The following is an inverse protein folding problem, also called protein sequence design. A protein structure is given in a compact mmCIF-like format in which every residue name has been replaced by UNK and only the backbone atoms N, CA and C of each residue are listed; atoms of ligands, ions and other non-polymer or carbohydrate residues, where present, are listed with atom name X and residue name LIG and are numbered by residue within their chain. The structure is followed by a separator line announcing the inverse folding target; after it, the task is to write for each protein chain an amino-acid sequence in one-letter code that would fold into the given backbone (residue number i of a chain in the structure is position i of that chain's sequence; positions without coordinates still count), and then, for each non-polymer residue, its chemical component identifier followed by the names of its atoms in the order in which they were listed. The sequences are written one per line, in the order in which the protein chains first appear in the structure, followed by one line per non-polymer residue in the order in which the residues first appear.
data_IF_750578043785
#
_entry.id   IF_750578043785
#
_cell.length_a   1.000
_cell.length_b   1.000
_cell.length_c   1.000
_cell.angle_alpha   90.00
_cell.angle_beta   90.00
_cell.angle_gamma   90.00
#
_symmetry.space_group_name_H-M   'P 1'
#
loop_
_entity.id
_entity.type
_entity.pdbx_description
1 polymer ?
#
# COMPACT_ATOMS: atom_id res chain seq x y z
N UNK A 1 -28.01 5.06 0.56
CA UNK A 1 -27.35 5.40 -0.88
C UNK A 1 -27.68 4.34 -1.48
N UNK A 2 -27.87 4.48 -2.70
CA UNK A 2 -28.05 3.27 -3.70
C UNK A 2 -26.98 2.09 -3.84
N UNK A 3 -27.65 0.88 -4.02
CA UNK A 3 -26.89 -0.01 -3.90
C UNK A 3 -25.53 -0.37 -4.87
N UNK A 4 -24.93 0.14 -5.33
CA UNK A 4 -24.00 0.25 -6.25
C UNK A 4 -23.02 1.29 -6.23
N UNK A 5 -23.29 2.43 -5.80
CA UNK A 5 -22.04 3.58 -6.10
C UNK A 5 -20.58 3.11 -5.66
N UNK A 6 -20.34 1.99 -5.17
CA UNK A 6 -18.83 1.71 -4.62
C UNK A 6 -18.16 0.45 -6.00
N UNK A 7 -18.91 -0.07 -7.08
CA UNK A 7 -18.52 -1.01 -7.29
C UNK A 7 -17.50 -0.84 -8.70
N UNK A 8 -17.75 0.69 -8.81
CA UNK A 8 -16.54 0.51 -9.67
C UNK A 8 -14.87 0.84 -8.73
N UNK A 9 -15.21 1.59 -7.86
CA UNK A 9 -13.79 1.42 -7.08
C UNK A 9 -13.19 -0.27 -6.39
N UNK A 10 -14.36 -0.77 -6.19
CA UNK A 10 -14.03 -2.65 -6.04
C UNK A 10 -13.45 -3.20 -6.87
N UNK A 11 -13.79 -2.55 -8.37
CA UNK A 11 -13.36 -3.00 -9.68
C UNK A 11 -11.81 -2.70 -9.63
N UNK A 12 -11.53 -1.45 -9.32
CA UNK A 12 -10.39 -0.88 -9.37
C UNK A 12 -9.39 -1.33 -8.42
N UNK A 13 -9.64 -1.79 -7.36
CA UNK A 13 -9.25 -2.44 -6.09
C UNK A 13 -8.51 -3.40 -6.66
N UNK A 14 -9.24 -4.40 -7.43
CA UNK A 14 -9.09 -5.69 -7.73
C UNK A 14 -7.74 -5.66 -8.84
N UNK A 15 -8.19 -4.87 -10.09
CA UNK A 15 -7.45 -4.50 -11.05
C UNK A 15 -6.03 -3.51 -10.62
N UNK A 16 -5.67 -3.31 -9.60
CA UNK A 16 -4.29 -2.72 -9.20
C UNK A 16 -3.98 -4.36 -8.63
N UNK A 17 -4.86 -4.90 -7.93
CA UNK A 17 -4.10 -5.71 -6.54
C UNK A 17 -3.26 -6.83 -7.73
N UNK A 18 -4.51 -6.97 -9.24
CA UNK A 18 -3.62 -8.50 -9.57
C UNK A 18 -2.10 -8.15 -10.36
N UNK A 19 -1.47 -7.33 -10.86
CA UNK A 19 -0.61 -6.77 -11.62
C UNK A 19 0.29 -6.96 -10.49
N UNK A 20 0.14 -6.62 -9.49
CA UNK A 20 1.49 -6.42 -8.22
C UNK A 20 1.33 -7.98 -8.15
N UNK A 21 0.19 -8.91 -7.48
CA UNK A 21 0.26 -10.30 -7.51
C UNK A 21 0.73 -10.87 -8.55
N UNK A 22 0.60 -10.84 -9.55
CA UNK A 22 0.89 -11.59 -10.83
C UNK A 22 2.96 -11.01 -10.77
N UNK A 23 3.32 -10.33 -10.34
CA UNK A 23 4.34 -9.75 -10.39
C UNK A 23 5.09 -10.73 -9.16
N UNK A 24 4.51 -10.37 -8.24
CA UNK A 24 5.06 -11.40 -6.38
C UNK A 24 5.28 -12.89 -7.39
N UNK A 25 3.98 -13.46 -8.15
CA UNK A 25 4.39 -14.61 -8.56
C UNK A 25 4.83 -15.09 -9.52
N UNK A 26 5.58 -14.10 -10.49
CA UNK A 26 6.01 -14.84 -11.51
C UNK A 26 7.01 -13.70 -11.60
N UNK A 27 6.97 -12.36 -11.81
CA UNK A 27 8.42 -11.80 -12.08
C UNK A 27 9.32 -12.03 -10.73
N UNK A 28 9.18 -11.45 -9.25
CA UNK A 28 9.80 -11.97 -8.46
C UNK A 28 10.97 -13.25 -8.07
N UNK A 29 10.05 -14.34 -8.49
CA UNK A 29 11.06 -15.81 -8.64
C UNK A 29 11.73 -15.81 -9.70
N UNK A 30 11.82 -15.28 -10.92
CA UNK A 30 12.35 -14.96 -11.91
C UNK A 30 13.76 -14.51 -11.49
N UNK A 31 13.48 -12.97 -11.26
CA UNK A 31 14.56 -12.47 -10.62
C UNK A 31 15.54 -13.00 -9.40
N UNK A 32 14.63 -13.41 -8.62
CA UNK A 32 15.64 -14.81 -7.92
C UNK A 32 16.41 -15.59 -8.54
N UNK A 33 15.93 -16.24 -9.40
CA UNK A 33 17.02 -17.43 -10.28
C UNK A 33 17.54 -16.69 -11.05
N UNK A 34 17.54 -15.39 -11.62
CA UNK A 34 19.43 -14.58 -11.97
C UNK A 34 19.60 -14.30 -10.68
N UNK A 35 19.21 -14.32 -9.53
CA UNK A 35 20.19 -13.96 -8.23
C UNK A 35 20.91 -15.13 -8.25
N UNK A 36 20.49 -16.39 -8.02
CA UNK A 36 21.39 -17.52 -8.25
C UNK A 36 22.11 -18.10 -9.06
N UNK A 37 21.99 -17.77 -10.44
CA UNK A 37 23.40 -18.17 -11.44
C UNK A 37 24.38 -16.88 -11.40
N UNK A 38 24.16 -15.62 -10.94
CA UNK A 38 24.91 -14.57 -10.75
C UNK A 38 26.28 -14.58 -9.62
N UNK A 39 27.35 -13.68 -9.93
CA UNK A 39 28.05 -13.91 -8.51
C UNK A 39 27.73 -13.11 -7.15
N UNK A 40 28.57 -13.98 -6.20
CA UNK A 40 28.06 -14.30 -5.03
C UNK A 40 27.56 -12.70 -4.21
N UNK A 41 28.57 -12.01 -4.42
CA UNK A 41 27.96 -9.97 -4.12
C UNK A 41 27.39 -9.62 -4.60
N UNK A 42 26.83 -9.97 -5.58
CA UNK A 42 25.46 -9.51 -6.60
C UNK A 42 24.03 -9.75 -6.07
N UNK A 43 24.34 -11.58 -5.51
CA UNK A 43 23.12 -12.13 -5.33
C UNK A 43 22.97 -12.28 -4.14
N UNK A 44 23.58 -11.51 -3.01
CA UNK A 44 23.32 -10.90 -2.12
C UNK A 44 22.56 -9.38 -1.85
N UNK A 45 22.94 -8.50 -3.22
CA UNK A 45 21.89 -7.27 -3.40
C UNK A 45 20.90 -7.81 -3.66
N UNK A 46 20.53 -8.39 -4.63
CA UNK A 46 19.22 -8.94 -5.01
C UNK A 46 18.34 -9.28 -4.01
N UNK A 47 18.90 -10.77 -3.56
CA UNK A 47 18.06 -11.29 -2.02
C UNK A 47 17.37 -10.17 -1.29
N UNK A 48 18.73 -9.19 -1.21
CA UNK A 48 17.81 -8.16 -0.48
C UNK A 48 16.77 -7.24 -0.56
N UNK A 49 16.92 -6.68 -2.11
CA UNK A 49 15.53 -5.91 -2.75
C UNK A 49 14.76 -6.79 -2.76
N UNK A 50 14.54 -8.29 -2.98
CA UNK A 50 13.72 -9.43 -3.65
C UNK A 50 12.79 -9.20 -1.54
N UNK A 51 13.77 -9.38 -0.32
CA UNK A 51 13.02 -9.40 1.02
C UNK A 51 12.42 -7.96 0.87
N UNK A 52 13.10 -7.03 0.55
CA UNK A 52 12.06 -5.45 0.77
C UNK A 52 10.81 -5.32 -0.40
N UNK A 53 10.91 -6.13 -1.19
CA UNK A 53 9.50 -6.13 -2.14
C UNK A 53 8.87 -6.94 -1.43
N UNK A 54 8.92 -8.73 -0.78
CA UNK A 54 8.11 -9.29 -0.23
C UNK A 54 7.37 -8.65 0.78
N UNK A 55 8.50 -8.10 1.69
CA UNK A 55 8.18 -7.70 2.96
C UNK A 55 6.87 -6.63 2.79
N UNK A 56 7.24 -5.53 1.84
CA UNK A 56 6.12 -4.66 1.60
C UNK A 56 5.20 -5.29 0.64
N UNK A 57 4.99 -6.45 0.20
CA UNK A 57 3.46 -6.55 -0.22
C UNK A 57 2.36 -7.34 0.72
N UNK A 58 3.29 -7.58 1.90
CA UNK A 58 2.55 -7.56 2.84
C UNK A 58 1.25 -6.84 3.18
N UNK A 59 1.49 -5.34 3.71
CA UNK A 59 1.50 -4.42 3.81
C UNK A 59 0.27 -3.81 2.63
N UNK A 60 0.70 -3.96 1.85
CA UNK A 60 -0.23 -3.52 0.40
C UNK A 60 -0.98 -4.18 -0.05
N UNK A 61 -1.10 -5.33 -0.13
CA UNK A 61 -2.44 -6.15 0.16
C UNK A 61 -3.18 -6.20 1.25
N UNK A 62 -2.56 -5.97 2.39
CA UNK A 62 -3.83 -5.24 3.51
C UNK A 62 -4.36 -4.27 3.28
N UNK A 63 -3.82 -3.60 2.95
CA UNK A 63 -4.30 -1.63 1.99
C UNK A 63 -5.64 -2.30 1.56
N UNK A 64 -5.16 -2.83 0.31
CA UNK A 64 -6.18 -3.41 -0.67
C UNK A 64 -7.25 -3.48 -0.13
N UNK A 65 -7.33 -4.60 0.70
CA UNK A 65 -8.56 -5.74 1.84
C UNK A 65 -9.18 -4.37 2.65
N UNK A 66 -8.47 -3.71 3.25
CA UNK A 66 -9.08 -2.73 4.26
C UNK A 66 -9.77 -1.75 2.96
N UNK A 67 -9.45 -1.51 1.96
CA UNK A 67 -9.76 -0.41 0.84
C UNK A 67 -11.02 -0.72 0.74
N UNK A 68 -11.15 -2.33 0.46
CA UNK A 68 -12.66 -2.83 -0.17
C UNK A 68 -13.78 -2.82 1.18
N UNK A 69 -12.95 -3.37 2.33
CA UNK A 69 -14.03 -3.48 3.21
C UNK A 69 -14.58 -2.07 3.47
N UNK A 70 -13.61 -0.68 3.32
CA UNK A 70 -14.17 0.91 3.35
C UNK A 70 -15.59 1.11 2.80
N UNK A 71 -15.04 0.52 1.21
CA UNK A 71 -16.12 0.34 -0.06
C UNK A 71 -17.71 -0.46 0.78
N UNK A 72 -17.29 -1.59 1.47
CA UNK A 72 -18.38 -2.12 2.07
C UNK A 72 -19.07 -1.93 2.69
N UNK A 73 -18.14 -1.17 4.14
CA UNK A 73 -19.29 -0.48 4.65
C UNK A 73 -20.40 0.97 3.70
N UNK A 74 -19.85 1.72 3.07
CA UNK A 74 -20.15 2.71 2.33
C UNK A 74 -21.29 2.33 2.02
N UNK A 75 -21.25 0.91 1.33
CA UNK A 75 -22.70 0.40 0.46
C UNK A 75 -23.46 -0.07 1.49
N UNK A 76 -22.76 -0.43 2.99
CA UNK A 76 -23.87 -0.31 4.00
C UNK A 76 -23.84 0.14 4.93
N UNK A 77 -24.23 1.53 4.39
CA UNK A 77 -24.62 3.24 5.09
C UNK A 77 -23.73 3.13 6.21
N UNK A 78 -23.03 2.34 6.51
CA UNK A 78 -21.88 2.49 7.45
C UNK A 78 -20.69 3.50 7.85
N UNK A 79 -20.96 4.44 6.78
CA UNK A 79 -19.59 4.93 6.07
C UNK A 79 -18.96 5.70 7.59
N UNK A 80 -20.00 6.37 7.50
CA UNK A 80 -19.60 6.95 9.38
C UNK A 80 -19.91 6.47 10.42
N UNK A 81 -19.02 5.11 10.88
CA UNK A 81 -19.04 4.51 11.60
C UNK A 81 -17.40 4.34 12.03
N UNK A 82 -17.28 3.99 13.56
CA UNK A 82 -15.71 4.08 13.82
C UNK A 82 -15.09 2.84 13.38
N UNK A 83 -16.09 2.04 12.73
CA UNK A 83 -15.34 0.60 11.56
C UNK A 83 -14.83 1.31 10.84
N UNK A 84 -15.30 2.45 10.18
CA UNK A 84 -14.32 3.09 8.89
C UNK A 84 -13.43 3.97 9.35
N UNK A 85 -13.26 4.96 10.24
CA UNK A 85 -12.35 4.97 11.27
C UNK A 85 -11.13 4.01 11.54
N UNK A 86 -11.60 3.15 11.42
CA UNK A 86 -10.51 1.94 12.03
C UNK A 86 -10.24 1.62 10.42
N UNK A 87 -10.57 1.61 9.66
CA UNK A 87 -10.30 1.12 8.18
C UNK A 87 -9.24 1.58 7.46
N UNK A 88 -9.52 3.35 7.65
CA UNK A 88 -8.85 4.23 7.14
C UNK A 88 -6.94 4.42 8.03
N UNK A 89 -7.60 3.89 9.07
CA UNK A 89 -6.48 4.13 10.35
C UNK A 89 -5.09 2.93 9.66
N UNK A 90 -6.14 1.76 9.74
CA UNK A 90 -5.06 0.45 9.02
C UNK A 90 -4.64 0.96 7.74
N UNK A 91 -5.35 1.42 6.75
CA UNK A 91 -4.44 1.82 5.57
C UNK A 91 -3.57 2.53 5.49
N UNK A 92 -3.24 3.88 6.53
CA UNK A 92 -2.40 4.46 6.67
C UNK A 92 -1.33 4.13 7.37
N UNK A 93 -1.52 2.87 8.35
CA UNK A 93 -0.05 2.24 8.89
C UNK A 93 0.47 1.45 7.76
N UNK A 94 -0.61 1.05 7.00
CA UNK A 94 0.20 0.31 5.82
C UNK A 94 0.94 1.17 5.04
N UNK A 95 0.20 2.65 4.35
CA UNK A 95 1.25 2.95 3.42
C UNK A 95 2.72 3.59 4.33
N UNK A 96 2.41 3.94 5.43
CA UNK A 96 3.86 4.15 6.47
C UNK A 96 4.98 3.08 6.61
N UNK A 97 4.18 1.83 6.42
CA UNK A 97 5.32 0.31 6.54
C UNK A 97 5.75 0.29 5.19
N UNK A 98 4.80 0.71 3.78
CA UNK A 98 5.45 0.82 2.47
C UNK A 98 6.43 1.81 2.34
N UNK A 99 6.33 2.70 2.99
CA UNK A 99 7.23 3.81 2.79
C UNK A 99 8.54 3.61 3.38
N UNK A 100 8.42 3.24 4.76
CA UNK A 100 9.25 2.84 5.95
C UNK A 100 10.23 1.46 4.99
N UNK A 101 9.43 0.45 4.39
CA UNK A 101 10.52 -0.35 3.82
C UNK A 101 11.55 -0.06 2.71
N UNK A 102 10.96 0.70 1.60
CA UNK A 102 11.70 1.47 0.74
C UNK A 102 12.56 2.60 0.90
N UNK A 103 12.70 3.24 1.95
CA UNK A 103 13.68 3.80 2.49
C UNK A 103 14.57 3.04 2.72
N UNK A 104 14.25 1.72 4.16
CA UNK A 104 15.42 0.99 4.40
C UNK A 104 16.04 0.17 3.14
N UNK A 105 15.08 0.28 2.54
CA UNK A 105 16.01 -0.70 1.37
C UNK A 105 16.51 0.27 -0.18
N UNK A 106 16.58 1.53 0.15
CA UNK A 106 17.44 2.58 -0.22
C UNK A 106 18.52 2.18 -1.09
N UNK A 107 19.44 1.78 0.24
CA UNK A 107 21.06 1.54 0.37
C UNK A 107 21.05 0.69 -0.85
N UNK A 108 20.66 -1.08 -0.37
CA UNK A 108 20.18 -1.56 -1.66
C UNK A 108 20.18 -0.97 -3.30
N UNK A 109 18.76 -0.44 -3.62
CA UNK A 109 18.65 -0.28 -4.64
C UNK A 109 19.72 0.75 -5.25
N UNK A 110 20.59 1.60 -4.21
CA UNK A 110 21.55 2.71 -4.80
C UNK A 110 22.96 1.96 -5.77
N UNK A 111 23.17 0.42 -4.86
CA UNK A 111 24.10 -0.14 -5.10
C UNK A 111 23.93 -0.78 -6.08
N UNK A 112 22.36 -1.43 -6.83
CA UNK A 112 22.02 -1.82 -7.46
C UNK A 112 21.96 -0.95 -8.75
N UNK A 113 22.02 0.17 -8.69
CA UNK A 113 21.55 1.08 -9.63
C UNK A 113 23.10 1.68 -10.04
N UNK A 114 24.32 1.34 -9.40
CA UNK A 114 25.57 1.42 -9.54
C UNK A 114 26.36 0.53 -10.43
N UNK A 115 25.84 -0.74 -10.28
CA UNK A 115 25.87 -1.60 -10.30
C UNK A 115 25.84 -2.07 -12.05
N UNK A 116 24.62 -1.75 -12.14
CA UNK A 116 24.21 -1.95 -13.77
C UNK A 116 23.98 -0.86 -14.43
N UNK A 117 24.73 0.50 -13.91
CA UNK A 117 24.86 1.42 -14.89
C UNK A 117 23.15 2.36 -15.14
N UNK A 118 22.57 1.64 -13.69
CA UNK A 118 20.81 2.03 -14.51
C UNK A 118 20.28 2.92 -12.88
N UNK A 119 20.24 4.17 -13.19
CA UNK A 119 20.47 5.15 -12.14
C UNK A 119 18.66 5.41 -11.75
N UNK A 120 18.02 4.90 -12.78
CA UNK A 120 16.51 4.94 -12.96
C UNK A 120 15.88 3.90 -11.82
N UNK A 121 16.70 2.78 -11.49
CA UNK A 121 16.28 2.06 -10.09
C UNK A 121 16.19 3.14 -9.18
N UNK A 122 16.29 4.06 -8.83
CA UNK A 122 16.51 4.69 -7.47
C UNK A 122 15.31 5.66 -7.87
N UNK A 123 15.05 6.09 -8.93
CA UNK A 123 14.16 6.90 -9.21
C UNK A 123 12.32 5.79 -8.96
N UNK A 124 12.80 4.82 -8.70
CA UNK A 124 11.48 4.04 -8.76
C UNK A 124 11.07 3.41 -7.24
N UNK A 125 12.53 3.81 -6.36
CA UNK A 125 11.97 3.62 -5.08
C UNK A 125 11.45 4.55 -4.40
N UNK A 126 11.88 5.66 -5.09
CA UNK A 126 11.64 7.16 -4.33
C UNK A 126 10.22 6.93 -4.84
N UNK A 127 9.79 6.89 -5.86
CA UNK A 127 8.34 6.98 -6.40
C UNK A 127 7.27 6.47 -5.50
N UNK A 128 7.41 5.19 -5.48
CA UNK A 128 7.37 4.24 -4.43
C UNK A 128 7.05 4.93 -2.93
N UNK A 129 8.03 5.04 -2.39
CA UNK A 129 7.63 6.02 -1.19
C UNK A 129 6.96 7.70 -1.05
N UNK A 130 7.13 7.98 -2.16
CA UNK A 130 6.65 9.38 -2.09
C UNK A 130 4.77 8.89 -2.44
N UNK A 131 4.95 8.05 -3.37
CA UNK A 131 3.37 7.64 -3.33
C UNK A 131 2.48 7.10 -2.30
N UNK A 132 3.46 6.28 -1.21
CA UNK A 132 2.83 5.12 -0.19
C UNK A 132 2.86 6.94 1.17
N UNK A 133 3.73 8.02 1.05
CA UNK A 133 3.89 8.77 2.08
C UNK A 133 2.59 9.42 1.61
N UNK A 134 1.96 9.60 0.19
CA UNK A 134 0.67 10.73 -0.09
C UNK A 134 -0.32 9.69 0.78
N UNK A 135 -0.85 8.58 0.07
CA UNK A 135 -1.52 7.80 1.05
C UNK A 135 -1.68 7.79 2.48
N UNK A 136 -0.82 7.57 2.92
CA UNK A 136 -0.79 7.92 4.12
C UNK A 136 -1.20 9.14 4.93
N UNK A 137 -0.83 10.31 3.99
CA UNK A 137 -1.25 11.54 4.94
C UNK A 137 -2.54 12.19 4.15
N UNK A 138 -2.80 11.29 2.75
CA UNK A 138 -4.02 11.27 2.95
C UNK A 138 -5.39 10.58 3.54
N UNK A 139 -5.02 9.28 4.08
CA UNK A 139 -5.33 8.44 4.96
C UNK A 139 -6.15 8.89 6.46
N UNK A 140 -4.66 10.02 6.71
CA UNK A 140 -4.63 9.97 8.16
C UNK A 140 -5.75 11.54 8.04
N UNK A 141 -5.83 12.92 6.69
CA UNK A 141 -6.55 13.57 6.92
C UNK A 141 -7.87 12.92 6.72
N UNK A 142 -8.48 12.05 6.16
CA UNK A 142 -9.97 11.53 6.02
C UNK A 142 -9.98 10.83 7.29
N UNK A 143 -8.90 10.11 7.91
CA UNK A 143 -9.66 9.10 8.98
C UNK A 143 -9.61 10.43 10.30
N UNK A 144 -9.22 12.04 10.31
CA UNK A 144 -9.86 12.71 11.22
C UNK A 144 -11.00 13.57 10.70
N UNK A 145 -11.27 13.61 9.39
CA UNK A 145 -11.85 14.39 8.83
C UNK A 145 -13.83 13.42 9.29
N UNK A 146 -13.81 12.33 8.92
CA UNK A 146 -14.50 11.24 9.06
C UNK A 146 -14.73 10.70 10.93
N UNK A 147 -13.48 10.99 11.82
CA UNK A 147 -14.18 10.99 13.32
C UNK A 147 -14.93 12.25 13.76
N UNK A 148 -14.50 13.44 13.55
CA UNK A 148 -15.43 14.94 13.38
C UNK A 148 -16.75 14.51 13.13
N UNK A 149 -16.52 14.02 11.76
CA UNK A 149 -18.01 14.33 11.45
C UNK A 149 -18.95 13.15 12.12
N UNK A 150 -17.91 11.60 12.68
CA UNK A 150 -19.45 10.86 14.03
C UNK A 150 -19.45 11.42 15.03
N UNK A 151 -18.73 12.68 15.30
CA UNK A 151 -18.66 13.12 16.66
C UNK A 151 -19.43 13.83 17.02
N UNK A 152 -19.39 15.06 15.52
CA UNK A 152 -21.26 15.84 15.32
C UNK A 152 -22.29 14.96 15.16
N UNK A 153 -22.31 13.93 14.57
CA UNK A 153 -23.84 13.62 14.11
C UNK A 153 -24.04 12.43 15.76
N UNK A 154 -23.63 12.02 16.35
CA UNK A 154 -23.47 11.54 17.82
C UNK A 154 -23.96 12.55 18.95
N UNK A 155 -23.63 13.74 19.11
CA UNK A 155 -24.29 15.06 19.56
C UNK A 155 -25.31 15.41 19.04
N UNK A 156 -25.50 15.66 17.80
CA UNK A 156 -27.25 15.88 17.34
C UNK A 156 -28.08 14.59 17.74
N UNK A 157 -27.97 13.38 17.78
CA UNK A 157 -28.82 12.22 17.90
C UNK A 157 -29.04 12.18 19.40
N UNK A 158 -27.80 12.68 20.19
CA UNK A 158 -28.06 13.12 21.63
C UNK A 158 -29.19 14.23 22.17
N UNK A 159 -29.33 15.27 21.35
CA UNK A 159 -30.25 16.71 21.81
C UNK A 159 -31.59 16.30 21.15
N UNK A 160 -32.14 15.56 20.19
CA UNK A 160 -33.58 15.63 19.74
C UNK A 160 -33.89 14.80 20.19
#
# INVERSE_FOLDING_TARGET
MKRGSTLFLKIAVFLIGTPILALCIFGLPMIAIEATESQSEFAYILYGILIVMYASAIPFFFALYQAFKLLTYIDKNKAFADISVKALKKIKYCAIAISLFYLMGMPLLYLMAEIDDAPGIILIGLVIVFASMVIAVFSAVLQRLLKEAIDIKSENDLTV
#
